data_IF_777617848994
#
_entry.id   IF_777617848994
#
_cell.length_a   1.000
_cell.length_b   1.000
_cell.length_c   1.000
_cell.angle_alpha   90.00
_cell.angle_beta   90.00
_cell.angle_gamma   90.00
#
_symmetry.space_group_name_H-M   'P 1'
#
loop_
_entity.id
_entity.type
_entity.pdbx_description
1 polymer ?
#
# COMPACT_ATOMS: atom_id res chain seq x y z
N UNK A 1 24.97 -17.75 1.79
CA UNK A 1 23.95 -17.70 2.46
C UNK A 1 23.82 -16.02 3.15
N UNK A 2 24.71 -15.46 3.80
CA UNK A 2 24.22 -14.28 4.26
C UNK A 2 23.91 -13.01 3.06
N UNK A 3 24.66 -13.06 2.12
CA UNK A 3 24.60 -12.39 1.02
C UNK A 3 23.54 -12.47 0.36
N UNK A 4 22.35 -13.53 0.52
CA UNK A 4 21.42 -13.56 -0.21
C UNK A 4 20.02 -13.39 0.91
N UNK A 5 20.29 -13.03 2.17
CA UNK A 5 19.58 -12.21 3.06
C UNK A 5 19.45 -10.76 2.55
N UNK A 6 20.99 -10.25 2.95
CA UNK A 6 20.68 -8.85 2.22
C UNK A 6 20.54 -8.41 1.43
N UNK A 7 20.05 -8.82 0.44
CA UNK A 7 19.65 -8.93 -1.12
C UNK A 7 18.15 -8.93 -1.25
N UNK A 8 17.47 -9.82 0.08
CA UNK A 8 16.49 -10.00 -0.33
C UNK A 8 15.93 -9.05 0.62
N UNK A 9 16.51 -8.49 1.87
CA UNK A 9 15.96 -7.27 2.58
C UNK A 9 16.01 -5.95 1.66
N UNK A 10 17.03 -5.60 1.33
CA UNK A 10 17.38 -4.29 0.50
C UNK A 10 15.97 -4.84 -0.40
N UNK A 11 15.72 -5.46 -1.67
CA UNK A 11 14.76 -5.51 -2.65
C UNK A 11 13.38 -5.40 -1.72
N UNK A 12 13.33 -5.85 -0.51
CA UNK A 12 11.73 -5.73 0.12
C UNK A 12 11.66 -4.37 0.80
N UNK A 13 13.22 -3.59 0.90
CA UNK A 13 12.99 -2.01 1.51
C UNK A 13 12.40 -0.78 0.04
N UNK A 14 12.73 -1.29 -1.42
CA UNK A 14 12.58 -0.68 -2.34
C UNK A 14 11.24 -0.81 -2.65
N UNK A 15 10.43 -2.14 -2.29
CA UNK A 15 9.11 -2.40 -2.47
C UNK A 15 8.21 -1.68 -1.27
N UNK A 16 8.76 -1.23 -0.08
CA UNK A 16 7.73 -0.64 1.23
C UNK A 16 7.71 0.95 0.46
N UNK A 17 8.21 1.75 -0.18
CA UNK A 17 8.11 3.33 -0.31
C UNK A 17 7.23 3.61 -0.77
N UNK A 18 5.60 2.97 -1.11
CA UNK A 18 4.38 3.40 -1.06
C UNK A 18 2.96 2.56 -1.17
N UNK A 19 2.59 3.30 -0.02
CA UNK A 19 1.14 2.81 0.34
C UNK A 19 -0.29 3.51 -0.29
N UNK A 20 -0.63 2.74 -1.31
CA UNK A 20 -1.81 3.03 -1.90
C UNK A 20 -3.45 1.83 -1.47
N UNK A 21 -4.34 3.46 -0.65
CA UNK A 21 -5.64 2.53 -0.44
C UNK A 21 -6.23 2.97 -1.31
N UNK A 22 -7.19 2.49 -1.80
CA UNK A 22 -8.63 2.53 -3.10
C UNK A 22 -9.66 2.08 -2.21
N UNK A 23 -10.87 3.02 -2.01
CA UNK A 23 -12.53 2.67 -1.41
C UNK A 23 -12.72 3.06 -2.74
N UNK A 24 -13.54 2.40 -3.51
CA UNK A 24 -14.41 2.50 -4.84
C UNK A 24 -15.97 2.07 -4.46
N UNK A 25 -16.93 2.42 -5.00
CA UNK A 25 -18.53 2.14 -4.89
C UNK A 25 -18.43 2.36 -6.45
N UNK A 26 -19.45 1.25 -7.54
CA UNK A 26 -19.84 1.51 -8.41
C UNK A 26 -19.16 -0.10 -9.55
N UNK A 27 -18.99 -0.23 -10.81
CA UNK A 27 -18.75 -0.67 -11.28
C UNK A 27 -16.92 -0.80 -11.12
N UNK A 28 -16.64 -2.41 -10.13
CA UNK A 28 -15.38 -2.93 -10.01
C UNK A 28 -15.03 -3.51 -10.23
N UNK A 29 -13.85 -4.18 -11.29
CA UNK A 29 -13.10 -5.37 -11.83
C UNK A 29 -11.68 -5.16 -11.13
N UNK A 30 -11.68 -7.15 -11.11
CA UNK A 30 -10.38 -7.18 -10.69
C UNK A 30 -10.09 -8.14 -11.73
N UNK A 31 -9.09 -7.67 -12.88
CA UNK A 31 -8.46 -8.05 -13.47
C UNK A 31 -7.56 -9.18 -13.06
N UNK A 32 -7.92 -10.55 -13.44
CA UNK A 32 -6.94 -11.11 -13.13
C UNK A 32 -6.27 -11.09 -14.61
N UNK A 33 -5.28 -10.65 -15.31
CA UNK A 33 -4.59 -10.57 -16.06
C UNK A 33 -3.74 -11.60 -15.99
N UNK A 34 -3.58 -13.01 -16.31
CA UNK A 34 -2.92 -13.93 -16.78
C UNK A 34 -1.25 -13.74 -16.65
N UNK A 35 -0.35 -13.67 -16.06
CA UNK A 35 0.89 -13.95 -15.71
C UNK A 35 1.39 -15.46 -15.26
N UNK A 36 2.34 -16.60 -15.31
CA UNK A 36 2.20 -17.40 -15.11
C UNK A 36 2.42 -17.44 -13.05
N UNK A 37 2.36 -18.76 -12.73
CA UNK A 37 2.24 -18.94 -11.43
C UNK A 37 3.08 -19.04 -10.28
N UNK A 38 3.17 -17.51 -10.10
CA UNK A 38 4.44 -17.17 -9.51
C UNK A 38 4.62 -15.31 -9.23
N UNK A 39 4.14 -14.62 -9.90
CA UNK A 39 3.26 -13.45 -9.73
C UNK A 39 2.11 -13.15 -8.88
N UNK A 40 2.44 -12.92 -7.37
CA UNK A 40 1.73 -11.79 -6.05
C UNK A 40 1.88 -10.77 -6.06
N UNK A 41 2.39 -10.46 -7.66
CA UNK A 41 2.09 -8.58 -7.85
C UNK A 41 0.79 -7.81 -7.32
N UNK A 42 0.44 -7.01 -6.47
CA UNK A 42 -0.61 -6.39 -5.86
C UNK A 42 -1.74 -5.81 -6.99
N UNK A 43 -2.67 -6.87 -6.92
CA UNK A 43 -4.04 -6.55 -7.89
C UNK A 43 -4.76 -5.66 -7.35
N UNK A 44 -4.28 -3.99 -7.91
CA UNK A 44 -5.18 -3.37 -7.76
C UNK A 44 -6.39 -2.87 -8.93
N UNK A 45 -7.75 -2.84 -8.10
CA UNK A 45 -8.68 -2.75 -8.75
C UNK A 45 -8.78 -2.19 -9.94
N UNK A 46 -9.15 -2.65 -11.20
CA UNK A 46 -9.19 -1.72 -12.54
C UNK A 46 -11.07 -1.57 -12.76
N UNK A 47 -10.64 0.01 -12.16
CA UNK A 47 -11.81 0.78 -12.02
C UNK A 47 -12.51 1.32 -13.81
N UNK A 48 -13.97 0.68 -13.93
CA UNK A 48 -14.49 1.11 -15.32
C UNK A 48 -14.88 2.06 -14.91
N UNK A 49 -14.04 3.43 -15.33
CA UNK A 49 -14.36 4.95 -15.43
C UNK A 49 -15.60 5.06 -16.45
N UNK A 50 -15.67 4.54 -17.30
CA UNK A 50 -16.86 4.83 -18.53
C UNK A 50 -17.97 4.07 -17.43
N UNK A 51 -18.18 3.93 -16.50
CA UNK A 51 -19.41 3.40 -15.79
C UNK A 51 -19.14 4.96 -14.43
N UNK A 52 -18.51 5.82 -14.28
CA UNK A 52 -18.59 6.50 -13.46
C UNK A 52 -18.47 6.26 -11.67
N UNK A 53 -17.30 5.06 -11.73
CA UNK A 53 -17.37 4.67 -10.49
C UNK A 53 -16.86 5.86 -9.50
N UNK A 54 -17.12 5.89 -7.85
CA UNK A 54 -17.32 6.94 -7.32
C UNK A 54 -16.07 6.37 -6.59
N UNK A 55 -15.03 7.09 -6.17
CA UNK A 55 -13.61 6.60 -5.78
C UNK A 55 -13.11 7.65 -4.48
N UNK A 56 -12.48 7.03 -3.61
CA UNK A 56 -11.41 7.56 -2.91
C UNK A 56 -10.37 7.20 -2.61
N UNK A 57 -9.18 7.57 -3.31
CA UNK A 57 -7.53 7.45 -3.31
C UNK A 57 -6.53 7.89 -2.55
N UNK A 58 -6.05 6.95 -1.64
CA UNK A 58 -5.09 7.48 -1.15
C UNK A 58 -3.72 7.09 -1.20
N UNK A 59 -2.77 8.32 -1.52
CA UNK A 59 -1.13 7.49 -1.32
C UNK A 59 -0.58 8.15 0.07
N UNK A 60 0.41 6.80 -0.06
CA UNK A 60 1.49 7.67 1.56
C UNK A 60 2.56 7.38 0.91
N UNK A 61 3.16 8.00 0.73
CA UNK A 61 5.17 8.02 0.74
C UNK A 61 5.45 7.66 2.51
N UNK A 62 6.17 6.61 2.03
CA UNK A 62 6.30 5.88 3.65
C UNK A 62 7.53 6.15 3.91
N UNK A 63 8.59 6.87 2.76
CA UNK A 63 9.97 7.54 3.12
C UNK A 63 9.95 8.87 3.75
N UNK A 64 8.78 9.76 3.24
CA UNK A 64 8.99 11.24 3.21
C UNK A 64 7.63 11.48 4.08
N UNK A 65 7.09 10.52 4.20
CA UNK A 65 5.27 10.66 5.23
C UNK A 65 4.35 11.62 4.64
N UNK A 66 4.52 11.95 3.51
CA UNK A 66 3.58 12.94 2.43
C UNK A 66 2.31 11.89 2.33
N UNK A 67 1.49 12.55 2.85
CA UNK A 67 0.03 11.60 2.62
C UNK A 67 -0.91 12.50 1.52
N UNK A 68 -1.36 12.04 0.63
CA UNK A 68 -2.22 12.92 -1.02
C UNK A 68 -3.52 11.57 -0.75
N UNK A 69 -4.77 12.48 -0.65
CA UNK A 69 -6.00 11.90 -0.16
C UNK A 69 -6.60 12.66 -1.67
N UNK A 70 -7.37 11.96 -2.57
CA UNK A 70 -8.36 12.32 -3.47
C UNK A 70 -9.50 11.75 -3.36
N UNK A 71 -10.78 12.91 -3.36
CA UNK A 71 -11.81 12.70 -2.56
C UNK A 71 -13.03 12.34 -4.09
N UNK A 72 -13.72 11.55 -4.54
CA UNK A 72 -14.83 12.03 -5.39
C UNK A 72 -15.99 13.01 -4.09
N UNK A 73 -16.53 14.15 -4.65
CA UNK A 73 -17.55 14.63 -3.90
C UNK A 73 -18.76 14.07 -3.13
N UNK A 74 -18.88 12.96 -4.05
CA UNK A 74 -20.38 12.59 -3.51
C UNK A 74 -20.08 11.27 -1.81
N UNK A 75 -18.59 11.38 -1.48
CA UNK A 75 -18.20 11.20 -0.22
C UNK A 75 -18.04 11.74 0.84
N UNK A 76 -18.24 12.81 -0.08
CA UNK A 76 -18.42 14.48 1.14
C UNK A 76 -19.75 14.97 1.73
N UNK A 77 -20.57 15.09 0.39
CA UNK A 77 -22.04 15.51 0.81
C UNK A 77 -23.29 14.57 0.81
N UNK A 78 -22.69 13.25 0.40
CA UNK A 78 -23.50 12.55 0.42
C UNK A 78 -23.68 11.17 0.96
N UNK A 79 -24.81 9.89 0.19
CA UNK A 79 -24.73 8.77 1.46
C UNK A 79 -23.31 8.23 1.80
N UNK A 80 -22.31 8.45 0.57
CA UNK A 80 -20.82 7.87 1.82
C UNK A 80 -20.34 8.02 2.37
N UNK A 81 -20.40 9.28 3.08
CA UNK A 81 -20.12 9.89 4.44
C UNK A 81 -19.56 8.73 5.44
N UNK A 82 -20.04 7.57 5.25
CA UNK A 82 -19.63 6.86 6.14
C UNK A 82 -18.72 5.62 5.55
N UNK A 83 -18.47 5.96 4.32
CA UNK A 83 -17.38 4.76 3.71
C UNK A 83 -15.70 6.07 3.73
N UNK A 84 -16.18 7.27 3.59
CA UNK A 84 -15.30 8.11 3.77
C UNK A 84 -14.38 7.59 5.52
N UNK A 85 -15.51 8.16 6.52
CA UNK A 85 -14.92 7.68 7.85
C UNK A 85 -13.75 6.33 7.75
N UNK A 86 -14.77 5.20 7.42
CA UNK A 86 -14.10 3.90 6.49
C UNK A 86 -12.84 4.02 6.51
N UNK A 87 -12.64 4.69 5.18
CA UNK A 87 -11.27 4.75 4.45
C UNK A 87 -10.35 5.71 5.12
N UNK A 88 -10.78 6.72 6.16
CA UNK A 88 -9.40 7.11 7.18
C UNK A 88 -8.93 6.23 7.98
N UNK A 89 -9.49 5.49 8.36
CA UNK A 89 -9.64 4.42 9.54
C UNK A 89 -8.60 3.53 8.97
N UNK A 90 -8.69 2.72 7.44
CA UNK A 90 -7.78 2.01 7.10
C UNK A 90 -6.52 3.42 6.35
N UNK A 91 -6.53 4.09 6.39
CA UNK A 91 -5.37 4.43 6.17
C UNK A 91 -4.55 5.24 7.70
N UNK A 92 -4.94 5.01 8.28
CA UNK A 92 -4.31 5.26 9.42
C UNK A 92 -3.57 3.78 9.72
N UNK A 93 -4.32 2.75 9.85
CA UNK A 93 -4.21 1.60 10.34
C UNK A 93 -3.25 0.78 9.38
N UNK A 94 -3.17 1.26 7.70
CA UNK A 94 -2.19 0.81 6.98
C UNK A 94 -0.75 1.44 7.14
N UNK A 95 -0.59 2.78 7.53
CA UNK A 95 0.19 3.52 7.99
C UNK A 95 1.00 3.00 9.42
N UNK A 96 0.30 2.93 10.24
CA UNK A 96 0.84 2.09 11.75
C UNK A 96 1.44 0.58 11.04
N UNK A 97 0.72 -0.12 10.63
CA UNK A 97 1.18 -1.44 9.92
C UNK A 97 2.49 -1.19 9.13
N UNK A 98 2.58 -0.23 8.28
CA UNK A 98 3.81 -0.27 7.65
C UNK A 98 5.14 0.23 8.17
N UNK A 99 4.34 0.96 8.82
CA UNK A 99 5.84 1.94 10.23
C UNK A 99 6.62 0.18 10.93
N UNK A 100 5.80 0.05 11.68
CA UNK A 100 6.02 -1.40 12.13
C UNK A 100 6.60 -2.34 11.45
N UNK A 101 6.16 -2.33 10.71
CA UNK A 101 7.04 -3.27 8.99
C UNK A 101 8.71 -2.56 8.71
N UNK A 102 8.59 -1.40 8.54
CA UNK A 102 10.06 -0.45 8.11
C UNK A 102 10.70 -0.67 9.52
N UNK A 103 9.97 -0.56 10.52
CA UNK A 103 10.95 -0.59 11.86
C UNK A 103 11.57 -2.00 12.13
N UNK A 104 10.70 -3.22 12.03
CA UNK A 104 11.05 -4.58 12.03
C UNK A 104 12.21 -4.57 10.81
N UNK A 105 12.47 -3.82 10.03
CA UNK A 105 13.47 -4.05 8.75
C UNK A 105 14.56 -3.54 9.63
N UNK A 106 14.35 -2.79 9.72
CA UNK A 106 15.25 -2.08 10.41
C UNK A 106 16.52 -2.39 11.30
N UNK A 107 15.78 -3.13 12.19
CA UNK A 107 16.08 -4.09 13.08
C UNK A 107 17.33 -5.22 12.93
N UNK A 108 16.44 -5.73 11.57
CA UNK A 108 16.71 -6.85 11.05
C UNK A 108 18.23 -6.72 10.19
N UNK A 109 18.29 -5.44 9.82
CA UNK A 109 19.51 -5.55 9.45
C UNK A 109 20.48 -4.36 9.81
N UNK A 110 20.11 -3.94 11.35
CA UNK A 110 21.23 -3.88 12.31
C UNK A 110 21.91 -5.05 12.85
N UNK A 111 21.24 -6.46 13.05
CA UNK A 111 21.57 -7.60 13.66
C UNK A 111 22.32 -8.26 12.50
N UNK A 112 22.19 -7.90 11.60
CA UNK A 112 22.79 -8.66 10.08
C UNK A 112 24.37 -7.78 9.97
N UNK A 113 24.22 -6.48 10.12
CA UNK A 113 25.50 -5.60 9.81
C UNK A 113 26.09 -5.93 10.85
N UNK A 114 26.02 -6.45 12.32
CA UNK A 114 26.49 -6.21 13.34
C UNK A 114 27.45 -7.76 13.33
N UNK A 115 26.81 -8.06 12.99
CA UNK A 115 27.53 -9.97 12.42
C UNK A 115 28.68 -9.93 11.74
N UNK A 116 28.68 -8.88 10.40
CA UNK A 116 29.69 -8.76 9.25
C UNK A 116 30.71 -7.99 9.66
N UNK A 117 30.66 -7.27 10.76
CA UNK A 117 31.93 -6.72 11.55
C UNK A 117 32.60 -7.24 12.97
N UNK A 118 32.06 -8.84 12.55
CA UNK A 118 32.95 -10.24 13.86
C UNK A 118 33.84 -11.21 12.40
#
# INVERSE_FOLDING_TARGET
MAGDLKARIRESIENLVTLEIITAVGHVQYNARGGEAGDTEQRLPDLDYTRDPKVILTRIDLLQGDIKTVYNEEFVTGNYQSLKEFHSAREKEGYEIVQKNIAAIERLLNLVNAQSEE
#
